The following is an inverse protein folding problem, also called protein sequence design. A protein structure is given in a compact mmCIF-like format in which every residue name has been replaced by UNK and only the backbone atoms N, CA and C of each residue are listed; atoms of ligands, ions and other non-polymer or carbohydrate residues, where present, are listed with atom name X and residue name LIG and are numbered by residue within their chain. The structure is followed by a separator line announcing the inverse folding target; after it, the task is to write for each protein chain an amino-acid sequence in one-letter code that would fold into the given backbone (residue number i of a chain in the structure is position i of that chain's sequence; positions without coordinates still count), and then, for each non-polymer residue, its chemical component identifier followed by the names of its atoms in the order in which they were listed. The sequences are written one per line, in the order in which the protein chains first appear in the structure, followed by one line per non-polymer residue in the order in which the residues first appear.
data_IF_754652770760
#
_entry.id   IF_754652770760
#
_cell.length_a   1.000
_cell.length_b   1.000
_cell.length_c   1.000
_cell.angle_alpha   90.00
_cell.angle_beta   90.00
_cell.angle_gamma   90.00
#
_symmetry.space_group_name_H-M   'P 1'
#
loop_
_entity.id
_entity.type
_entity.pdbx_description
1 polymer ?
#
# COMPACT_ATOMS: atom_id res chain seq x y z
N UNK A 1 2.56 8.97 28.21
CA UNK A 1 2.46 7.93 28.05
C UNK A 1 2.32 6.77 26.55
N UNK A 2 3.12 6.40 26.06
CA UNK A 2 3.27 5.70 24.48
C UNK A 2 1.85 4.99 23.75
N UNK A 3 1.30 5.02 22.99
CA UNK A 3 0.34 5.09 22.52
C UNK A 3 0.51 4.10 21.13
N UNK A 4 -0.05 2.69 20.59
CA UNK A 4 0.47 1.85 19.55
C UNK A 4 -0.74 2.59 18.03
N UNK A 5 0.00 2.17 16.87
CA UNK A 5 -0.56 3.05 16.12
C UNK A 5 -1.30 1.65 15.47
N UNK A 6 -1.92 0.99 15.08
CA UNK A 6 -2.82 0.23 14.14
C UNK A 6 -2.12 0.45 12.70
N UNK A 7 -1.57 -0.28 12.33
CA UNK A 7 -0.71 -0.47 10.61
C UNK A 7 -0.48 -1.89 9.92
N UNK A 8 -2.21 -2.16 9.40
CA UNK A 8 -2.06 -3.79 9.02
C UNK A 8 -1.29 -3.81 7.76
N UNK A 9 -0.61 -4.72 7.24
CA UNK A 9 -0.66 -5.67 6.32
C UNK A 9 -1.45 -5.14 5.55
N UNK A 10 -1.74 -5.08 4.42
CA UNK A 10 -3.24 -4.74 3.94
C UNK A 10 -3.61 -4.41 2.11
N UNK A 11 -4.13 -5.47 1.24
CA UNK A 11 -4.15 -5.53 -0.09
C UNK A 11 -3.00 -5.86 -0.71
N UNK A 12 -2.32 -6.10 -0.30
CA UNK A 12 -1.09 -6.51 -1.25
C UNK A 12 -2.14 -7.87 -2.55
N UNK A 13 -2.73 -8.88 -1.62
CA UNK A 13 -3.22 -9.55 -2.32
C UNK A 13 -4.99 -10.11 -1.75
N UNK A 14 -5.67 -11.09 -2.32
CA UNK A 14 -6.72 -11.64 -1.05
C UNK A 14 -7.65 -10.23 -1.84
N UNK A 15 -8.59 -10.75 -0.75
CA UNK A 15 -10.42 -9.79 -1.09
C UNK A 15 -9.72 -8.34 -0.49
N UNK A 16 -10.48 -7.52 -1.30
CA UNK A 16 -10.98 -5.95 -1.42
C UNK A 16 -11.34 -5.76 -0.19
N UNK A 17 -12.29 -6.57 0.66
CA UNK A 17 -12.99 -6.27 1.90
C UNK A 17 -11.55 -6.12 2.98
N UNK A 18 -10.34 -6.63 2.74
CA UNK A 18 -9.46 -6.19 3.50
C UNK A 18 -9.18 -4.90 3.89
N UNK A 19 -9.28 -4.01 2.85
CA UNK A 19 -8.70 -3.03 2.31
C UNK A 19 -9.79 -1.78 3.17
N UNK A 20 -11.49 -2.36 2.99
CA UNK A 20 -12.24 -1.82 3.69
C UNK A 20 -12.41 -1.50 5.14
N UNK A 21 -11.95 -3.19 5.77
CA UNK A 21 -11.85 -2.60 7.09
C UNK A 21 -10.51 -1.95 7.30
N UNK A 22 -9.44 -2.27 6.78
CA UNK A 22 -8.52 -1.02 6.78
C UNK A 22 -8.69 0.51 7.07
N UNK A 23 -9.60 1.06 5.94
CA UNK A 23 -10.02 1.93 6.11
C UNK A 23 -10.80 2.55 7.10
N UNK A 24 -11.48 1.55 7.69
CA UNK A 24 -12.23 2.29 9.06
C UNK A 24 -11.92 1.91 10.65
N UNK A 25 -10.38 1.47 10.16
CA UNK A 25 -9.80 0.87 11.39
C UNK A 25 -8.54 1.36 11.22
N UNK A 26 -7.77 1.33 10.54
CA UNK A 26 -6.43 1.50 10.44
C UNK A 26 -6.25 2.80 10.69
N UNK A 27 -4.85 3.23 11.18
CA UNK A 27 -4.15 3.95 10.73
C UNK A 27 -3.33 4.78 9.75
N UNK A 28 -2.95 3.81 8.75
CA UNK A 28 -2.29 3.21 7.74
C UNK A 28 -2.12 2.01 7.34
N UNK A 29 -2.18 1.72 5.95
CA UNK A 29 -1.67 0.15 5.63
C UNK A 29 -0.43 0.06 5.00
N UNK A 30 0.13 -0.80 4.40
CA UNK A 30 1.26 -1.21 4.20
C UNK A 30 0.62 -2.37 2.73
N UNK A 31 1.31 -1.88 1.50
CA UNK A 31 1.41 -2.29 0.39
C UNK A 31 0.28 -1.44 -0.73
N UNK A 32 -1.50 -2.34 -0.08
CA UNK A 32 -2.16 -1.05 -1.16
C UNK A 32 -2.49 -1.65 -2.89
N UNK A 33 -1.87 -2.57 -3.43
CA UNK A 33 -1.91 -2.83 -4.48
C UNK A 33 -3.58 -3.00 -5.27
N UNK A 34 -4.15 -3.65 -4.47
CA UNK A 34 -5.60 -3.77 -4.67
C UNK A 34 -6.44 -2.29 -4.69
N UNK A 35 -6.13 -1.48 -4.32
CA UNK A 35 -6.78 -0.15 -4.50
C UNK A 35 -7.00 0.12 -6.18
N UNK A 36 -5.88 0.02 -6.64
CA UNK A 36 -6.14 -0.11 -8.13
C UNK A 36 -7.19 -0.73 -8.98
N UNK A 37 -8.30 -1.66 -8.23
CA UNK A 37 -9.30 -2.50 -8.61
C UNK A 37 -10.55 -1.56 -8.20
N UNK A 38 -10.44 -0.82 -6.97
CA UNK A 38 -11.58 0.04 -6.57
C UNK A 38 -11.45 1.44 -6.82
N UNK A 39 -11.55 2.19 -7.94
CA UNK A 39 -11.79 3.52 -7.91
C UNK A 39 -12.33 4.39 -6.65
N UNK A 40 -13.50 3.35 -6.13
CA UNK A 40 -14.20 4.18 -4.80
C UNK A 40 -13.74 4.15 -3.80
N UNK A 41 -12.76 3.02 -3.86
CA UNK A 41 -11.67 2.76 -2.40
C UNK A 41 -10.58 3.77 -2.33
N UNK A 42 -10.19 4.13 -3.86
CA UNK A 42 -8.64 4.62 -3.88
C UNK A 42 -9.57 6.59 -3.58
N UNK A 43 -10.41 6.66 -4.17
CA UNK A 43 -10.59 7.87 -3.73
C UNK A 43 -11.17 8.19 -2.56
N UNK A 44 -11.79 6.97 -1.85
CA UNK A 44 -11.94 7.32 0.16
C UNK A 44 -10.59 7.58 0.33
N UNK A 45 -9.52 6.40 0.34
CA UNK A 45 -8.05 6.87 0.49
C UNK A 45 -7.37 8.29 0.08
N UNK A 46 -7.49 8.41 -0.76
CA UNK A 46 -7.42 10.29 -0.88
C UNK A 46 -7.74 11.16 -0.24
N UNK A 47 -9.02 10.81 0.02
CA UNK A 47 -10.19 12.28 0.44
C UNK A 47 -9.70 11.88 1.69
N UNK A 48 -9.31 10.65 2.55
CA UNK A 48 -9.13 10.40 4.34
C UNK A 48 -7.68 10.87 4.57
N UNK A 49 -6.71 10.59 3.48
CA UNK A 49 -5.12 10.94 3.08
C UNK A 49 -4.81 9.71 4.26
N UNK A 50 -5.27 8.76 4.00
CA UNK A 50 -4.76 7.59 4.89
C UNK A 50 -3.69 6.68 4.57
N UNK A 51 -2.13 6.87 4.89
CA UNK A 51 -0.80 6.67 4.39
C UNK A 51 -1.17 5.33 3.83
N UNK A 52 -0.37 5.19 2.48
CA UNK A 52 -0.23 3.87 2.07
C UNK A 52 1.85 3.68 1.99
N UNK A 53 2.27 2.61 2.70
CA UNK A 53 3.88 2.41 2.48
C UNK A 53 3.53 1.23 1.32
N UNK A 54 4.15 1.32 -0.19
CA UNK A 54 4.02 0.55 -0.84
C UNK A 54 5.51 0.03 -1.39
N UNK A 55 6.24 -1.53 -1.76
CA UNK A 55 7.42 -1.90 -1.89
C UNK A 55 7.53 -2.24 -3.49
N UNK A 56 7.53 -1.56 -4.73
CA UNK A 56 7.77 -2.10 -5.67
C UNK A 56 8.07 -3.22 -6.02
N UNK A 57 9.77 -3.41 -5.43
CA UNK A 57 10.54 -4.38 -5.76
C UNK A 57 10.04 -5.66 -5.27
N UNK A 58 9.53 -5.57 -3.83
CA UNK A 58 9.30 -6.68 -3.33
C UNK A 58 7.35 -7.37 -4.24
N UNK A 59 6.46 -6.52 -4.17
CA UNK A 59 5.53 -6.74 -5.67
C UNK A 59 6.06 -7.18 -6.66
N UNK A 60 7.01 -6.84 -7.27
CA UNK A 60 7.75 -7.22 -8.51
C UNK A 60 7.92 -8.69 -8.51
N UNK A 61 8.39 -9.41 -7.35
CA UNK A 61 8.65 -10.75 -6.94
C UNK A 61 7.90 -11.96 -7.34
N UNK A 62 6.80 -11.29 -6.82
CA UNK A 62 5.40 -12.06 -5.95
C UNK A 62 4.24 -11.81 -6.79
N UNK A 63 4.08 -10.41 -7.33
CA UNK A 63 2.18 -10.37 -7.71
C UNK A 63 2.48 -9.70 -8.73
N UNK A 64 2.81 -8.72 -9.41
CA UNK A 64 3.09 -8.09 -10.55
C UNK A 64 4.47 -7.98 -11.44
N UNK A 65 4.70 -7.20 -12.69
CA UNK A 65 5.21 -6.84 -13.27
C UNK A 65 5.63 -5.49 -12.54
N UNK A 66 6.64 -5.01 -11.90
CA UNK A 66 7.40 -3.71 -11.62
C UNK A 66 7.05 -2.38 -12.60
N UNK A 67 7.06 -2.58 -13.60
CA UNK A 67 6.15 -1.36 -14.73
C UNK A 67 4.33 -1.02 -14.15
N UNK A 68 3.80 -2.41 -13.77
CA UNK A 68 2.78 -1.98 -13.53
C UNK A 68 2.21 -1.98 -11.76
N UNK A 69 3.51 -1.67 -11.54
CA UNK A 69 3.16 -0.77 -10.44
C UNK A 69 2.36 0.22 -9.84
N UNK A 70 1.02 0.71 -9.01
CA UNK A 70 0.89 1.59 -9.59
C UNK A 70 1.17 2.83 -8.18
N UNK A 71 1.97 2.90 -7.85
CA UNK A 71 3.07 3.57 -7.00
C UNK A 71 2.90 5.29 -7.54
N UNK A 72 3.19 5.65 -8.19
CA UNK A 72 3.61 6.20 -9.55
C UNK A 72 2.30 7.12 -9.67
N UNK A 73 1.24 6.08 -10.14
CA UNK A 73 -0.12 6.79 -10.66
C UNK A 73 -1.07 7.02 -9.33
N UNK A 74 -0.96 6.51 -8.14
CA UNK A 74 -1.24 6.97 -6.76
C UNK A 74 -0.69 8.12 -6.65
N UNK A 75 0.92 8.29 -6.58
CA UNK A 75 1.39 9.69 -6.29
C UNK A 75 1.16 10.65 -7.39
N UNK A 76 0.77 10.47 -8.55
CA UNK A 76 0.19 12.01 -9.48
C UNK A 76 -1.19 12.04 -8.81
N UNK A 77 -2.00 10.96 -8.32
CA UNK A 77 -3.44 10.88 -8.00
C UNK A 77 -3.40 11.65 -6.39
N UNK A 78 -2.60 11.75 -5.88
CA UNK A 78 -2.49 12.56 -4.42
C UNK A 78 -2.53 12.08 -3.27
N UNK A 79 -2.53 10.33 -3.61
CA UNK A 79 -2.71 9.76 -2.14
C UNK A 79 -1.56 9.65 -1.63
N UNK A 80 -1.26 10.03 -0.25
CA UNK A 80 -0.57 9.74 0.45
C UNK A 80 0.45 8.31 0.77
N UNK A 81 1.23 8.66 -0.38
CA UNK A 81 1.96 7.05 -0.64
C UNK A 81 3.23 7.44 -0.11
N UNK A 82 4.22 6.62 0.33
CA UNK A 82 5.84 6.11 0.72
C UNK A 82 6.41 4.94 0.19
N UNK A 83 7.95 4.81 0.14
CA UNK A 83 8.28 3.83 -0.93
C UNK A 83 8.80 3.03 0.89
N UNK A 84 8.70 1.93 0.68
CA UNK A 84 9.14 0.95 1.51
C UNK A 84 10.26 -0.59 0.83
N UNK A 85 10.78 -0.74 1.54
CA UNK A 85 11.76 -2.37 1.47
C UNK A 85 11.02 -3.70 1.29
N UNK A 86 9.83 -3.33 2.02
CA UNK A 86 9.72 -4.88 2.94
C UNK A 86 10.62 -6.26 3.58
N UNK A 87 10.59 -6.72 2.55
CA UNK A 87 12.48 -7.66 2.80
C UNK A 87 13.45 -7.25 2.41
N UNK A 88 14.45 -5.83 2.77
CA UNK A 88 15.61 -5.84 2.06
C UNK A 88 16.73 -6.60 1.64
N UNK A 89 16.69 -7.35 2.64
CA UNK A 89 18.05 -8.84 2.37
C UNK A 89 17.64 -9.74 1.21
N UNK A 90 16.04 -9.79 1.08
CA UNK A 90 16.00 -10.94 0.11
C UNK A 90 15.68 -10.09 -1.53
N UNK A 91 15.68 -8.94 -1.27
CA UNK A 91 15.15 -7.82 -3.01
C UNK A 91 16.04 -7.20 -3.25
N UNK A 92 17.07 -6.71 -2.29
CA UNK A 92 17.83 -5.67 -2.79
C UNK A 92 19.18 -5.80 -2.54
N UNK A 93 20.32 -5.32 -3.77
CA UNK A 93 21.50 -5.63 -4.06
C UNK A 93 22.41 -4.36 -3.11
N UNK A 94 22.20 -3.90 -2.64
CA UNK A 94 22.98 -2.41 -2.26
C UNK A 94 22.98 -2.73 -0.92
N UNK A 95 24.21 -2.18 -0.43
CA UNK A 95 24.80 -1.71 0.83
C UNK A 95 24.15 -0.40 1.67
#
# INVERSE_FOLDING_TARGET
MSTFLFRPHCGEAGSITHLVSAFITGDNISHGLNLKKSPVLQYLYYLAQIPIAMSPLSNNSLFLEYSKNPLREFLHKGLVVSLSTDDPMQFHYTK
#
